data_IF_699931257856
#
_entry.id   IF_699931257856
#
_cell.length_a   1.000
_cell.length_b   1.000
_cell.length_c   1.000
_cell.angle_alpha   90.00
_cell.angle_beta   90.00
_cell.angle_gamma   90.00
#
_symmetry.space_group_name_H-M   'P 1'
#
loop_
_entity.id
_entity.type
_entity.pdbx_description
1 polymer ?
#
# COMPACT_ATOMS: atom_id res chain seq x y z
N UNK A 1 -36.81 38.52 -4.67
CA UNK A 1 -36.93 38.40 -3.23
C UNK A 1 -37.30 37.43 -2.38
N UNK A 2 -37.84 36.25 -2.68
CA UNK A 2 -37.63 34.60 -1.60
C UNK A 2 -36.09 34.47 -1.60
N UNK A 3 -35.33 34.47 -2.16
CA UNK A 3 -34.02 34.14 -2.18
C UNK A 3 -33.18 34.68 -1.35
N UNK A 4 -33.92 35.92 -0.99
CA UNK A 4 -33.25 37.05 0.00
C UNK A 4 -34.23 36.38 1.62
N UNK A 5 -35.34 36.10 1.49
CA UNK A 5 -35.74 35.60 2.69
C UNK A 5 -35.72 34.14 3.11
N UNK A 6 -35.33 33.80 2.18
CA UNK A 6 -34.55 32.10 2.63
C UNK A 6 -33.26 32.19 4.05
N UNK A 7 -32.42 33.50 2.90
CA UNK A 7 -31.10 33.74 3.30
C UNK A 7 -31.28 33.69 4.95
N UNK A 8 -31.92 34.97 5.31
CA UNK A 8 -32.34 35.67 6.56
C UNK A 8 -33.22 35.00 7.59
N UNK A 9 -33.81 33.98 7.09
CA UNK A 9 -35.05 32.89 7.90
C UNK A 9 -34.11 32.04 8.86
N UNK A 10 -34.43 32.02 10.54
CA UNK A 10 -33.87 31.23 10.95
C UNK A 10 -34.83 29.79 10.92
N UNK A 11 -35.49 29.91 11.39
CA UNK A 11 -37.29 28.78 11.19
C UNK A 11 -36.48 28.21 10.23
N UNK A 12 -37.02 26.53 10.22
CA UNK A 12 -36.32 26.15 8.89
C UNK A 12 -37.87 25.57 7.93
N UNK A 13 -38.71 25.42 8.69
CA UNK A 13 -39.98 25.15 8.05
C UNK A 13 -40.37 25.72 7.27
N UNK A 14 -40.38 27.44 7.41
CA UNK A 14 -40.66 28.59 7.01
C UNK A 14 -39.37 28.93 5.86
N UNK A 15 -38.10 28.64 6.05
CA UNK A 15 -36.95 28.69 5.26
C UNK A 15 -37.61 27.67 3.93
N UNK A 16 -37.47 26.69 4.13
CA UNK A 16 -38.29 25.36 3.21
C UNK A 16 -39.33 25.80 2.28
N UNK A 17 -40.46 26.49 2.53
CA UNK A 17 -41.36 27.14 2.29
C UNK A 17 -40.48 27.88 1.14
N UNK A 18 -39.90 29.17 1.37
CA UNK A 18 -38.95 30.16 0.41
C UNK A 18 -38.63 29.57 -0.38
N UNK A 19 -37.84 28.20 -0.41
CA UNK A 19 -36.73 27.75 -1.42
C UNK A 19 -37.94 27.09 -2.32
N UNK A 20 -39.13 26.48 -1.59
CA UNK A 20 -39.96 25.68 -3.13
C UNK A 20 -40.87 27.28 -3.68
N UNK A 21 -40.96 28.35 -3.40
CA UNK A 21 -41.48 29.38 -4.14
C UNK A 21 -40.21 29.57 -4.76
N UNK A 22 -39.00 30.00 -4.28
CA UNK A 22 -38.10 30.05 -5.34
C UNK A 22 -38.20 28.68 -6.96
N UNK A 23 -38.62 27.39 -6.42
CA UNK A 23 -38.61 26.59 -7.75
C UNK A 23 -39.44 26.64 -8.56
N UNK A 24 -40.34 26.85 -7.75
CA UNK A 24 -42.02 27.09 -8.53
C UNK A 24 -41.78 28.16 -9.21
N UNK A 25 -41.51 29.12 -9.43
CA UNK A 25 -41.08 30.29 -10.30
C UNK A 25 -40.36 29.51 -11.32
N UNK A 26 -38.89 28.91 -10.89
CA UNK A 26 -38.27 28.37 -11.91
C UNK A 26 -39.02 27.29 -12.94
N UNK A 27 -39.94 26.82 -12.21
CA UNK A 27 -40.26 25.71 -13.02
C UNK A 27 -41.35 25.81 -13.76
N UNK A 28 -42.22 27.28 -13.85
CA UNK A 28 -43.50 27.66 -14.46
C UNK A 28 -42.29 28.79 -15.34
N UNK A 29 -41.81 29.76 -15.18
CA UNK A 29 -40.65 30.32 -15.88
C UNK A 29 -39.99 29.30 -17.49
N UNK A 30 -39.58 28.10 -16.82
CA UNK A 30 -38.36 26.70 -17.35
C UNK A 30 -37.73 28.14 -18.17
N UNK A 31 -36.94 28.77 -17.06
CA UNK A 31 -35.35 29.25 -17.80
C UNK A 31 -34.01 28.88 -18.59
N UNK A 32 -33.94 27.74 -18.42
CA UNK A 32 -33.24 26.10 -18.50
C UNK A 32 -33.67 24.71 -18.56
N UNK A 33 -33.69 23.83 -20.02
CA UNK A 33 -34.05 22.68 -19.71
C UNK A 33 -32.72 21.78 -19.29
N UNK A 34 -33.26 21.30 -18.63
CA UNK A 34 -32.05 20.21 -17.69
C UNK A 34 -31.94 18.90 -18.75
N UNK A 35 -31.16 18.49 -19.49
CA UNK A 35 -31.17 17.52 -19.90
C UNK A 35 -30.61 16.29 -19.45
N UNK A 36 -29.97 16.19 -18.65
CA UNK A 36 -29.41 15.11 -17.83
C UNK A 36 -28.63 15.75 -16.31
N UNK A 37 -28.56 14.89 -15.84
CA UNK A 37 -27.66 15.10 -14.13
C UNK A 37 -26.01 14.58 -14.55
N UNK A 38 -25.55 15.32 -14.29
CA UNK A 38 -24.20 15.38 -14.72
C UNK A 38 -23.47 14.13 -13.57
N UNK A 39 -22.88 12.87 -13.78
CA UNK A 39 -22.38 12.24 -13.16
C UNK A 39 -21.00 12.11 -12.98
N UNK A 40 -19.97 12.55 -11.59
CA UNK A 40 -18.96 12.85 -11.51
C UNK A 40 -18.28 11.60 -11.75
N UNK A 41 -17.03 11.78 -12.83
CA UNK A 41 -15.89 10.47 -12.81
C UNK A 41 -14.34 10.82 -12.76
N UNK A 42 -14.15 10.25 -11.39
CA UNK A 42 -12.62 10.80 -10.85
C UNK A 42 -11.78 9.84 -11.34
N UNK A 43 -10.46 9.93 -11.87
CA UNK A 43 -9.25 9.18 -11.40
C UNK A 43 -8.45 9.96 -11.01
N UNK A 44 -8.07 9.29 -10.11
CA UNK A 44 -6.96 9.25 -9.14
C UNK A 44 -5.54 8.08 -8.77
N UNK A 45 -4.84 8.87 -8.30
CA UNK A 45 -3.29 7.73 -8.13
C UNK A 45 -3.61 6.96 -6.59
N UNK A 46 -4.10 5.96 -6.52
CA UNK A 46 -4.13 4.95 -5.21
C UNK A 46 -2.97 4.79 -4.95
N UNK A 47 -2.02 4.69 -5.96
CA UNK A 47 -0.44 3.85 -5.63
C UNK A 47 0.58 4.67 -4.72
N UNK A 48 0.08 6.18 -4.80
CA UNK A 48 1.01 7.29 -3.96
C UNK A 48 0.74 8.03 -3.00
N UNK A 49 -1.31 8.02 -3.00
CA UNK A 49 -2.10 8.64 -2.42
C UNK A 49 -3.29 7.71 -1.42
N UNK A 50 -3.07 8.04 -0.22
CA UNK A 50 -4.78 7.62 0.45
C UNK A 50 -5.62 8.87 1.12
N UNK A 51 -6.82 8.91 1.38
CA UNK A 51 -7.72 9.63 1.62
C UNK A 51 -8.47 10.22 1.11
N UNK A 52 -8.75 9.79 -0.14
CA UNK A 52 -9.78 9.92 -1.48
C UNK A 52 -10.90 9.79 -1.06
N UNK A 53 -11.65 10.92 -0.97
CA UNK A 53 -13.12 11.38 -0.81
C UNK A 53 -13.91 11.17 -1.94
N UNK A 54 -14.64 10.04 -2.57
CA UNK A 54 -14.93 9.83 -3.92
C UNK A 54 -16.38 10.58 -3.87
N UNK A 55 -17.38 11.41 -2.48
CA UNK A 55 -18.43 12.04 -2.72
C UNK A 55 -18.29 13.33 -2.82
N UNK A 56 -16.82 13.76 -2.54
CA UNK A 56 -16.16 15.44 -2.61
C UNK A 56 -15.87 15.17 -4.08
N UNK A 57 -15.50 14.50 -4.72
CA UNK A 57 -14.53 14.82 -5.54
C UNK A 57 -13.28 14.56 -5.48
N UNK A 58 -12.40 14.39 -6.71
CA UNK A 58 -10.79 14.81 -6.64
C UNK A 58 -10.95 16.50 -6.14
N UNK A 59 -11.22 17.23 -6.34
CA UNK A 59 -11.07 18.79 -6.68
C UNK A 59 -11.99 19.08 -4.95
N UNK A 60 -12.61 18.19 -4.79
CA UNK A 60 -13.23 18.33 -3.36
C UNK A 60 -12.21 19.09 -2.46
N UNK A 61 -12.81 20.32 -1.13
CA UNK A 61 -12.07 20.48 0.12
C UNK A 61 -11.58 19.98 0.58
N UNK A 62 -12.35 18.87 1.56
CA UNK A 62 -12.29 17.57 2.42
C UNK A 62 -11.43 16.71 1.75
N UNK A 63 -11.58 15.81 0.18
CA UNK A 63 -10.73 15.28 -0.36
C UNK A 63 -8.96 15.35 -0.07
N UNK A 64 -8.96 17.07 -0.51
CA UNK A 64 -7.75 17.77 -0.59
C UNK A 64 -7.58 17.60 0.72
N UNK A 65 -7.73 18.04 2.29
CA UNK A 65 -7.47 18.23 3.51
C UNK A 65 -6.86 16.83 3.51
N UNK A 66 -7.77 16.03 3.73
CA UNK A 66 -7.51 14.36 3.60
C UNK A 66 -6.39 13.53 3.17
N UNK A 67 -5.77 14.49 1.53
CA UNK A 67 -4.37 13.68 1.08
C UNK A 67 -3.63 13.15 1.81
N UNK A 68 -3.00 12.41 1.80
CA UNK A 68 -1.85 11.81 2.72
C UNK A 68 -0.91 10.94 1.57
N UNK A 69 0.34 11.51 1.43
CA UNK A 69 1.18 10.33 0.70
C UNK A 69 1.11 8.84 1.40
N UNK A 70 1.17 8.01 1.14
CA UNK A 70 1.31 6.45 1.25
C UNK A 70 3.09 6.24 1.91
N UNK A 71 3.14 5.90 3.24
CA UNK A 71 4.31 5.98 3.38
C UNK A 71 4.77 4.54 2.56
N UNK A 72 6.20 4.80 2.13
CA UNK A 72 6.94 3.79 1.12
C UNK A 72 6.90 2.63 2.89
N UNK A 73 6.67 1.34 2.19
CA UNK A 73 6.52 0.01 2.75
C UNK A 73 7.82 0.00 3.46
N UNK A 74 8.17 -0.36 5.20
CA UNK A 74 9.09 -0.47 5.72
C UNK A 74 10.06 -1.21 5.42
N UNK A 75 10.91 -0.72 4.64
CA UNK A 75 12.13 -1.45 4.00
C UNK A 75 12.53 -2.54 5.44
N UNK A 76 12.00 -3.85 4.96
CA UNK A 76 12.44 -4.38 5.98
C UNK A 76 13.88 -4.13 6.36
N UNK A 77 14.48 -3.71 7.51
CA UNK A 77 15.94 -3.31 7.93
C UNK A 77 16.56 -4.37 6.98
N UNK A 78 17.66 -3.75 6.49
CA UNK A 78 18.46 -4.54 5.87
C UNK A 78 19.05 -5.92 6.99
N UNK A 79 18.51 -7.40 6.33
CA UNK A 79 18.22 -8.10 7.08
C UNK A 79 19.50 -8.73 6.95
N UNK A 80 20.54 -8.36 8.20
CA UNK A 80 22.03 -8.65 8.54
C UNK A 80 22.52 -9.82 7.36
N UNK A 81 23.12 -9.94 6.82
CA UNK A 81 23.62 -10.70 6.58
C UNK A 81 23.65 -11.96 7.32
N UNK A 82 22.81 -12.90 7.13
CA UNK A 82 23.02 -14.48 7.15
C UNK A 82 24.30 -14.82 7.19
N UNK A 83 24.98 -15.17 8.77
CA UNK A 83 26.48 -15.26 8.68
C UNK A 83 26.79 -16.68 8.01
N UNK A 84 27.17 -16.86 7.27
CA UNK A 84 28.25 -17.50 6.63
C UNK A 84 28.52 -18.43 7.43
N UNK A 85 27.93 -19.74 7.17
CA UNK A 85 28.27 -20.71 8.53
C UNK A 85 29.93 -20.81 8.72
N UNK A 86 30.58 -20.14 9.46
CA UNK A 86 31.80 -20.54 9.26
C UNK A 86 32.27 -22.07 8.81
N UNK A 87 33.38 -22.16 8.00
CA UNK A 87 33.65 -23.57 7.50
C UNK A 87 33.78 -24.28 9.04
N UNK A 88 33.15 -25.53 9.43
CA UNK A 88 33.19 -26.34 11.08
C UNK A 88 34.90 -26.41 10.70
N UNK A 89 35.38 -25.99 12.31
CA UNK A 89 36.85 -26.56 12.24
C UNK A 89 36.77 -27.74 12.55
N UNK A 90 37.41 -28.95 12.06
CA UNK A 90 37.74 -30.33 11.89
C UNK A 90 38.88 -29.91 13.04
N UNK A 91 38.01 -30.85 14.23
CA UNK A 91 38.93 -31.41 15.47
C UNK A 91 40.41 -32.23 14.61
N UNK A 92 41.09 -31.80 15.12
CA UNK A 92 42.54 -32.04 14.70
C UNK A 92 43.06 -33.44 14.87
N UNK A 93 42.37 -34.49 15.56
CA UNK A 93 42.18 -35.91 15.78
C UNK A 93 41.69 -36.38 14.24
N UNK A 94 41.24 -36.00 13.57
CA UNK A 94 40.66 -36.63 12.19
C UNK A 94 41.51 -36.30 11.22
N UNK A 95 42.75 -35.76 11.48
CA UNK A 95 44.10 -35.81 10.26
C UNK A 95 44.67 -36.86 10.99
N UNK A 96 44.46 -36.72 12.61
CA UNK A 96 45.44 -38.41 12.74
C UNK A 96 45.12 -39.38 12.15
N UNK A 97 43.41 -39.74 12.48
CA UNK A 97 43.01 -40.92 11.35
C UNK A 97 42.85 -41.37 10.87
N UNK A 98 43.07 -40.01 9.46
CA UNK A 98 43.24 -40.42 8.12
C UNK A 98 44.90 -40.48 7.68
N UNK A 99 45.77 -39.93 8.49
CA UNK A 99 47.30 -40.84 8.39
C UNK A 99 47.53 -42.18 8.38
N UNK A 100 46.48 -42.43 9.96
CA UNK A 100 46.80 -43.93 9.99
C UNK A 100 46.35 -45.01 9.19
N UNK A 101 45.05 -44.05 8.58
CA UNK A 101 44.40 -44.94 7.42
C UNK A 101 45.41 -45.11 5.94
N UNK A 102 45.77 -44.00 5.71
CA UNK A 102 46.51 -44.24 4.63
C UNK A 102 47.90 -45.05 4.79
N UNK A 103 48.56 -44.79 5.86
CA UNK A 103 49.48 -45.43 6.65
C UNK A 103 49.29 -47.22 6.65
N UNK A 104 48.06 -47.87 7.06
CA UNK A 104 47.79 -49.13 6.91
C UNK A 104 47.16 -49.61 5.67
N UNK A 105 46.63 -48.76 5.04
CA UNK A 105 46.92 -48.67 2.94
C UNK A 105 48.14 -48.96 2.22
N UNK A 106 48.76 -48.22 2.70
CA UNK A 106 50.38 -48.11 2.40
C UNK A 106 51.09 -49.79 2.72
N UNK A 107 51.06 -49.63 3.85
CA UNK A 107 51.37 -51.29 4.48
C UNK A 107 50.79 -52.82 4.20
N UNK A 108 49.26 -52.76 3.82
CA UNK A 108 48.92 -53.47 3.33
C UNK A 108 48.77 -53.88 1.68
N UNK A 109 49.01 -53.03 1.12
CA UNK A 109 49.62 -52.71 -0.72
C UNK A 109 51.06 -53.30 -0.55
N UNK A 110 52.00 -52.61 0.49
CA UNK A 110 53.41 -53.33 0.63
C UNK A 110 53.34 -54.60 0.97
N UNK A 111 52.47 -54.90 1.67
CA UNK A 111 53.01 -56.96 2.18
C UNK A 111 51.51 -57.40 0.95
N UNK A 112 50.83 -57.14 0.58
CA UNK A 112 50.41 -57.53 -1.05
C UNK A 112 51.48 -58.22 -1.76
N UNK A 113 52.26 -56.59 -2.36
CA UNK A 113 53.23 -56.89 -3.31
C UNK A 113 54.58 -57.95 -2.88
N UNK A 114 55.33 -57.59 -1.41
CA UNK A 114 55.77 -58.90 -0.87
C UNK A 114 55.70 -60.62 -0.92
N UNK A 115 54.08 -60.51 -0.85
CA UNK A 115 53.81 -61.87 -1.19
C UNK A 115 53.69 -62.49 -2.60
N UNK A 116 54.05 -62.26 -3.32
CA UNK A 116 54.46 -62.43 -4.64
C UNK A 116 55.65 -62.82 -5.53
#
# INVERSE_FOLDING_TARGET
YYLDLQRRTADMEKRREYVFKCQEILADDVPVVVLWHKTYIDAYRTDRFTGWIPEEGIMGILTLINLEPIKPPETPAPTSPTPTPAPAKVPGWVYGVVIVAAIAVIASLAYAFSKK
#
